data_IF_102675855650
#
_entry.id   IF_102675855650
#
_cell.length_a   1.000
_cell.length_b   1.000
_cell.length_c   1.000
_cell.angle_alpha   90.00
_cell.angle_beta   90.00
_cell.angle_gamma   90.00
#
_symmetry.space_group_name_H-M   'P 1'
#
loop_
_entity.id
_entity.type
_entity.pdbx_description
1 polymer ?
#
# COMPACT_ATOMS: atom_id res chain seq x y z
N UNK A 1 32.01 0.35 -16.65
CA UNK A 1 31.01 -0.80 -17.31
C UNK A 1 29.81 -0.30 -17.56
N UNK A 2 29.18 -0.69 -19.09
CA UNK A 2 28.09 -0.09 -18.83
C UNK A 2 27.15 -1.02 -18.58
N UNK A 3 26.09 0.22 -17.84
CA UNK A 3 24.81 -1.07 -16.90
C UNK A 3 23.98 -1.60 -17.60
N UNK A 4 23.87 -2.84 -17.21
CA UNK A 4 22.95 -3.79 -17.71
C UNK A 4 21.58 -3.97 -17.49
N UNK A 5 21.55 -2.83 -16.80
CA UNK A 5 19.47 -1.95 -16.57
C UNK A 5 19.05 -0.85 -17.56
N UNK A 6 17.91 -1.25 -17.72
CA UNK A 6 17.64 -0.33 -18.92
C UNK A 6 17.37 0.98 -18.05
N UNK A 7 17.78 2.27 -19.08
CA UNK A 7 17.56 3.49 -18.23
C UNK A 7 16.58 3.85 -17.79
N UNK A 8 15.25 3.09 -18.76
CA UNK A 8 14.41 3.47 -17.88
C UNK A 8 13.70 2.68 -16.48
N UNK A 9 14.04 1.90 -16.26
CA UNK A 9 14.02 0.86 -14.86
C UNK A 9 14.61 1.78 -14.18
N UNK A 10 16.02 2.66 -14.33
CA UNK A 10 17.20 2.67 -13.04
C UNK A 10 16.17 4.46 -12.85
N UNK A 11 15.27 5.01 -13.78
CA UNK A 11 14.95 6.16 -13.56
C UNK A 11 13.59 5.86 -12.85
N UNK A 12 12.80 4.70 -12.57
CA UNK A 12 11.87 4.24 -12.17
C UNK A 12 12.42 4.06 -10.39
N UNK A 13 12.90 3.16 -9.86
CA UNK A 13 13.38 2.78 -9.10
C UNK A 13 14.42 3.72 -8.53
N UNK A 14 15.03 4.47 -8.69
CA UNK A 14 15.94 5.50 -7.70
C UNK A 14 15.38 6.76 -7.61
N UNK A 15 14.38 7.39 -8.79
CA UNK A 15 13.92 8.54 -8.37
C UNK A 15 11.91 8.52 -8.02
N UNK A 16 12.07 7.76 -8.57
CA UNK A 16 10.33 7.88 -8.66
C UNK A 16 10.10 7.17 -7.55
N UNK A 17 10.25 5.99 -7.83
CA UNK A 17 10.28 5.14 -6.36
C UNK A 17 10.24 5.49 -4.82
N UNK A 18 11.55 5.94 -4.21
CA UNK A 18 11.92 6.75 -3.21
C UNK A 18 10.87 7.97 -2.83
N UNK A 19 10.35 8.75 -3.62
CA UNK A 19 9.86 9.68 -3.88
C UNK A 19 8.08 9.24 -3.53
N UNK A 20 7.61 8.13 -4.30
CA UNK A 20 6.46 7.32 -3.76
C UNK A 20 6.44 7.22 -2.13
N UNK A 21 7.35 6.45 -1.75
CA UNK A 21 8.14 6.09 -1.00
C UNK A 21 7.46 7.06 0.56
N UNK A 22 8.55 8.53 0.16
CA UNK A 22 8.62 9.13 0.91
C UNK A 22 6.88 10.04 0.93
N UNK A 23 6.30 10.11 -0.32
CA UNK A 23 4.69 10.04 -0.31
C UNK A 23 3.82 9.40 0.91
N UNK A 24 3.95 8.29 0.65
CA UNK A 24 3.18 7.18 1.35
C UNK A 24 3.42 7.38 3.13
N UNK A 25 4.74 7.77 3.61
CA UNK A 25 5.41 8.04 4.87
C UNK A 25 4.78 9.30 5.31
N UNK A 26 4.72 10.13 4.58
CA UNK A 26 4.16 11.86 4.92
C UNK A 26 2.34 11.19 4.97
N UNK A 27 1.85 10.30 4.65
CA UNK A 27 0.16 10.39 4.69
C UNK A 27 0.19 9.46 6.02
N UNK A 28 1.05 8.45 6.12
CA UNK A 28 1.12 7.52 7.58
C UNK A 28 1.50 8.12 8.90
N UNK A 29 2.25 9.51 9.04
CA UNK A 29 2.96 10.03 9.58
C UNK A 29 2.11 11.52 10.07
N UNK A 30 1.60 12.12 9.30
CA UNK A 30 1.51 13.80 9.07
C UNK A 30 -0.69 13.64 9.25
N UNK A 31 -0.90 12.60 8.47
CA UNK A 31 -2.30 12.62 8.26
C UNK A 31 -3.09 11.02 8.42
N UNK A 32 -2.30 10.40 9.69
CA UNK A 32 -2.96 9.07 9.90
C UNK A 32 -4.50 9.18 9.92
N UNK A 33 -5.18 9.68 9.97
CA UNK A 33 -6.72 9.86 10.02
C UNK A 33 -7.30 9.40 8.26
N UNK A 34 -6.58 10.04 7.58
CA UNK A 34 -6.92 9.84 5.99
C UNK A 34 -6.59 8.59 5.59
N UNK A 35 -5.40 7.91 6.30
CA UNK A 35 -5.11 6.35 5.61
C UNK A 35 -6.16 5.50 6.63
N UNK A 36 -6.65 5.73 7.44
CA UNK A 36 -7.29 4.62 8.87
C UNK A 36 -9.01 4.60 8.04
N UNK A 37 -9.32 5.72 7.58
CA UNK A 37 -10.73 5.96 7.11
C UNK A 37 -10.86 5.41 5.86
N UNK A 38 -9.77 4.82 5.24
CA UNK A 38 -10.04 4.22 4.14
C UNK A 38 -10.03 2.56 4.45
N UNK A 39 -9.48 2.18 5.51
CA UNK A 39 -9.55 0.65 6.07
C UNK A 39 -10.43 0.11 6.95
N UNK A 40 -10.58 1.49 8.15
CA UNK A 40 -11.98 1.08 8.96
C UNK A 40 -13.06 1.94 8.10
N UNK A 41 -14.42 0.78 8.70
CA UNK A 41 -15.79 1.58 8.19
C UNK A 41 -15.87 2.91 9.51
N UNK A 42 -16.93 3.51 8.65
CA UNK A 42 -17.11 4.76 9.14
C UNK A 42 -18.05 4.22 10.54
N UNK A 43 -17.98 4.58 11.51
CA UNK A 43 -18.57 4.24 13.12
C UNK A 43 -19.94 5.66 13.13
N UNK A 44 -20.93 5.28 12.12
CA UNK A 44 -21.91 6.56 12.10
C UNK A 44 -22.67 6.44 13.53
N UNK A 45 -23.30 7.45 14.48
CA UNK A 45 -24.10 7.14 15.53
C UNK A 45 -25.07 6.16 14.85
N UNK A 46 -25.90 5.16 15.61
CA UNK A 46 -27.21 4.92 15.05
C UNK A 46 -27.86 5.79 14.95
N UNK A 47 -28.71 6.06 13.93
CA UNK A 47 -30.33 7.31 13.62
C UNK A 47 -30.53 6.37 15.16
N UNK A 48 -31.00 7.31 15.94
CA UNK A 48 -31.97 6.85 17.01
C UNK A 48 -33.44 6.96 16.32
N UNK A 49 -33.92 6.06 16.13
CA UNK A 49 -35.76 5.74 15.72
C UNK A 49 -36.64 6.25 16.70
N UNK A 50 -37.25 6.82 17.60
CA UNK A 50 -37.75 6.73 18.78
C UNK A 50 -38.95 5.47 18.41
N UNK A 51 -39.29 5.49 17.28
CA UNK A 51 -40.65 4.32 17.13
C UNK A 51 -40.23 3.01 16.45
N UNK A 52 -38.93 2.95 17.05
CA UNK A 52 -38.96 1.22 16.68
C UNK A 52 -37.77 0.61 17.64
N UNK A 53 -37.45 1.95 18.66
CA UNK A 53 -36.42 1.56 20.30
C UNK A 53 -37.67 1.27 21.09
N UNK A 54 -37.86 -0.29 21.58
CA UNK A 54 -38.42 -0.54 22.66
C UNK A 54 -37.40 -0.01 24.25
N UNK A 55 -38.36 0.46 25.18
CA UNK A 55 -37.74 0.93 26.14
C UNK A 55 -36.68 0.24 27.00
N UNK A 56 -36.62 -1.48 26.87
CA UNK A 56 -35.54 -2.23 27.45
C UNK A 56 -34.75 -2.40 26.81
N UNK A 57 -34.13 -1.84 25.76
CA UNK A 57 -33.14 -1.06 24.63
C UNK A 57 -32.16 0.02 25.00
N UNK A 58 -33.18 0.66 25.95
CA UNK A 58 -31.79 1.35 27.20
C UNK A 58 -31.49 0.80 28.41
N UNK A 59 -32.12 -0.76 28.92
CA UNK A 59 -30.97 -1.14 29.73
C UNK A 59 -30.28 -2.41 29.73
N UNK A 60 -30.24 -2.51 28.33
CA UNK A 60 -28.82 -3.11 27.67
C UNK A 60 -27.56 -2.04 27.27
N UNK A 61 -27.77 -1.41 27.42
CA UNK A 61 -26.58 -0.09 27.08
C UNK A 61 -26.10 -0.15 28.39
N UNK A 62 -26.14 -0.54 29.12
CA UNK A 62 -25.30 -0.92 30.87
C UNK A 62 -24.44 -2.52 30.47
N UNK A 63 -24.82 -3.03 29.59
CA UNK A 63 -23.58 -3.85 29.16
C UNK A 63 -22.25 -3.32 28.95
N UNK A 64 -21.22 -4.08 29.31
CA UNK A 64 -19.83 -3.40 29.06
C UNK A 64 -19.13 -3.67 27.48
N UNK A 65 -20.47 -3.96 26.85
CA UNK A 65 -20.21 -4.32 25.17
C UNK A 65 -20.60 -4.11 24.29
N UNK A 66 -21.65 -2.67 24.26
CA UNK A 66 -22.27 -2.64 23.24
C UNK A 66 -21.35 -0.90 22.36
N UNK A 67 -21.11 -0.93 21.25
CA UNK A 67 -20.46 -0.07 20.65
C UNK A 67 -21.88 1.49 20.36
N UNK A 68 -21.50 2.63 21.15
CA UNK A 68 -22.24 3.90 21.00
C UNK A 68 -20.96 4.34 20.48
N UNK A 69 -21.05 5.72 19.43
CA UNK A 69 -20.18 6.25 18.60
C UNK A 69 -18.69 6.89 19.74
N UNK A 70 -19.14 6.68 21.28
CA UNK A 70 -18.40 7.24 21.88
C UNK A 70 -17.65 6.28 22.63
N UNK A 71 -17.96 4.99 22.20
CA UNK A 71 -17.62 3.47 22.97
C UNK A 71 -15.43 3.84 22.85
N UNK A 72 -15.81 2.60 24.34
CA UNK A 72 -14.06 2.59 24.57
C UNK A 72 -13.74 1.61 23.18
N UNK A 73 -14.29 1.16 23.21
CA UNK A 73 -13.96 0.11 21.57
C UNK A 73 -13.21 0.47 20.25
N UNK A 74 -14.05 1.95 19.65
CA UNK A 74 -14.58 2.68 18.38
C UNK A 74 -12.67 4.01 18.70
N UNK A 75 -12.63 4.35 19.75
CA UNK A 75 -11.55 5.33 20.26
C UNK A 75 -10.45 4.38 20.61
N UNK A 76 -10.56 3.35 20.71
CA UNK A 76 -9.06 2.20 21.37
C UNK A 76 -8.91 2.17 19.86
N UNK A 77 -9.52 1.52 18.66
CA UNK A 77 -9.08 0.96 17.75
C UNK A 77 -8.54 2.46 17.07
N UNK A 78 -8.43 3.27 17.29
CA UNK A 78 -8.38 4.74 16.66
C UNK A 78 -6.71 4.68 17.18
N UNK A 79 -6.85 4.74 19.01
CA UNK A 79 -5.39 4.62 19.85
C UNK A 79 -4.47 3.76 19.39
N UNK A 80 -4.94 2.15 18.68
CA UNK A 80 -4.02 1.44 18.46
C UNK A 80 -3.80 1.49 17.42
N UNK A 81 -4.03 2.12 16.08
CA UNK A 81 -4.08 2.55 14.63
C UNK A 81 -2.44 3.13 14.70
N UNK A 82 -2.39 3.98 15.65
CA UNK A 82 -1.06 4.88 15.23
C UNK A 82 0.00 3.99 15.34
N UNK A 83 0.74 3.39 16.36
CA UNK A 83 1.60 2.00 16.46
C UNK A 83 2.19 1.65 15.06
N UNK A 84 0.83 1.45 14.15
CA UNK A 84 0.53 0.45 13.10
C UNK A 84 0.76 1.34 12.00
N UNK A 85 0.59 2.64 12.02
CA UNK A 85 1.07 3.48 10.82
C UNK A 85 2.65 3.87 10.92
N UNK A 86 2.75 4.23 12.20
CA UNK A 86 4.58 4.32 12.39
C UNK A 86 4.90 3.58 12.03
N UNK A 87 4.77 2.13 12.08
CA UNK A 87 5.51 0.68 11.86
C UNK A 87 5.83 0.64 10.13
N UNK A 88 4.20 1.08 9.00
CA UNK A 88 4.33 1.43 7.86
C UNK A 88 5.13 2.28 7.30
N UNK A 89 5.25 3.38 7.82
CA UNK A 89 6.24 4.56 7.46
C UNK A 89 7.34 4.49 7.95
N UNK A 90 7.88 3.64 8.73
CA UNK A 90 9.33 3.37 9.17
C UNK A 90 9.74 2.49 8.28
N UNK A 91 8.82 1.53 7.74
CA UNK A 91 9.13 0.78 6.25
C UNK A 91 9.37 1.48 5.25
N UNK A 92 8.05 2.49 4.88
CA UNK A 92 8.44 2.99 3.82
C UNK A 92 9.20 4.04 3.19
N UNK A 93 9.56 4.63 4.73
CA UNK A 93 10.97 5.50 4.49
C UNK A 93 11.76 4.47 4.64
N UNK A 94 12.43 3.18 4.80
CA UNK A 94 13.24 2.30 4.56
C UNK A 94 13.74 2.00 3.87
N UNK A 95 12.45 1.75 2.83
CA UNK A 95 12.44 1.22 1.59
C UNK A 95 13.06 2.57 0.77
N UNK A 96 12.58 3.84 1.24
CA UNK A 96 12.98 5.26 0.44
C UNK A 96 14.56 5.37 0.55
N UNK A 97 15.05 5.44 1.72
CA UNK A 97 16.38 5.07 1.59
C UNK A 97 17.20 4.05 0.56
N UNK A 98 16.72 2.75 1.12
CA UNK A 98 17.20 1.83 0.11
C UNK A 98 17.46 1.85 -1.39
N UNK A 99 16.01 2.07 -1.99
CA UNK A 99 15.82 2.52 -3.44
C UNK A 99 16.51 4.05 -3.73
N UNK A 100 16.84 5.02 -3.07
CA UNK A 100 17.89 6.28 -3.32
C UNK A 100 19.39 5.46 -3.16
N UNK A 101 19.67 5.03 -1.87
CA UNK A 101 20.95 5.16 -1.84
C UNK A 101 21.64 3.59 -2.26
N UNK A 102 20.96 2.64 -2.27
CA UNK A 102 21.86 1.51 -2.13
C UNK A 102 21.36 0.87 -4.14
N UNK A 103 20.41 0.95 -4.15
CA UNK A 103 20.47 1.16 -6.52
C UNK A 103 21.59 1.66 -6.61
N UNK A 104 21.70 2.83 -5.99
CA UNK A 104 22.79 3.64 -6.55
C UNK A 104 24.06 3.72 -6.54
N UNK A 105 24.49 2.92 -5.47
CA UNK A 105 25.74 2.05 -4.27
C UNK A 105 26.18 0.73 -5.52
N UNK A 106 25.51 0.35 -5.91
CA UNK A 106 25.46 -1.36 -6.77
C UNK A 106 24.70 -1.36 -8.36
N UNK A 107 25.46 -1.66 -9.03
CA UNK A 107 25.36 -1.96 -10.35
C UNK A 107 25.01 -3.53 -10.24
N UNK A 108 25.00 -4.47 -9.75
CA UNK A 108 24.93 -5.68 -9.85
C UNK A 108 22.97 -6.28 -10.00
N UNK A 109 22.94 -6.79 -11.06
CA UNK A 109 21.55 -7.03 -11.73
C UNK A 109 21.00 -7.82 -10.23
N UNK A 110 21.83 -8.51 -9.96
CA UNK A 110 21.33 -9.89 -8.87
C UNK A 110 20.83 -9.22 -7.48
N UNK A 111 21.59 -8.01 -7.32
CA UNK A 111 20.88 -6.87 -5.82
C UNK A 111 19.66 -6.62 -6.09
N UNK A 112 19.57 -5.85 -7.26
CA UNK A 112 18.13 -5.02 -7.90
C UNK A 112 17.21 -6.21 -8.09
N UNK A 113 17.54 -7.20 -8.58
CA UNK A 113 16.29 -8.87 -8.69
C UNK A 113 15.61 -8.94 -7.36
N UNK A 114 16.24 -9.01 -6.45
CA UNK A 114 16.52 -9.50 -5.22
C UNK A 114 15.62 -8.59 -4.09
N UNK A 115 15.96 -6.71 -4.54
CA UNK A 115 15.16 -5.92 -3.95
C UNK A 115 13.83 -6.09 -4.50
N UNK A 116 14.04 -5.86 -5.56
CA UNK A 116 12.80 -5.42 -6.67
C UNK A 116 11.54 -6.51 -5.96
N UNK A 117 11.95 -7.74 -5.99
CA UNK A 117 11.06 -9.08 -5.76
C UNK A 117 10.51 -8.65 -3.82
N UNK A 118 11.57 -8.39 -3.29
CA UNK A 118 11.31 -7.66 -1.88
C UNK A 118 10.26 -6.26 -1.71
N UNK A 119 10.28 -5.78 -2.65
CA UNK A 119 9.13 -4.84 -2.66
C UNK A 119 8.26 -5.48 -3.69
N UNK A 120 8.19 -6.04 -4.81
CA UNK A 120 6.80 -6.98 -4.78
C UNK A 120 5.70 -7.53 -3.72
N UNK A 121 6.59 -8.10 -3.04
CA UNK A 121 5.83 -8.84 -2.13
C UNK A 121 5.17 -8.01 -0.98
N UNK A 122 5.69 -6.62 -1.10
CA UNK A 122 4.90 -5.55 -0.15
C UNK A 122 4.12 -4.96 -0.92
N UNK A 123 4.00 -4.72 -2.12
CA UNK A 123 3.12 -4.10 -2.97
C UNK A 123 1.94 -5.69 -3.10
N UNK A 124 2.20 -6.30 -2.90
CA UNK A 124 1.31 -7.28 -3.08
C UNK A 124 0.56 -7.35 -1.71
N UNK A 125 1.21 -7.01 -0.55
CA UNK A 125 0.50 -7.12 0.97
C UNK A 125 -0.16 -6.06 1.23
N UNK A 126 0.42 -4.74 0.63
CA UNK A 126 -0.32 -3.59 0.78
C UNK A 126 -1.94 -3.58 -0.23
N UNK A 127 -1.74 -3.91 -1.67
CA UNK A 127 -2.95 -4.67 -2.60
C UNK A 127 -4.17 -5.12 -1.91
N UNK A 128 -3.58 -6.74 -1.38
CA UNK A 128 -4.21 -7.51 -0.55
C UNK A 128 -4.95 -6.68 0.71
N UNK A 129 -4.68 -6.13 1.55
CA UNK A 129 -4.88 -5.58 2.54
C UNK A 129 -5.98 -4.42 2.09
N UNK A 130 -5.90 -3.71 1.13
CA UNK A 130 -6.60 -2.86 0.67
C UNK A 130 -8.06 -3.53 0.15
N UNK A 131 -7.43 -4.04 -0.37
CA UNK A 131 -8.87 -4.95 -1.30
C UNK A 131 -9.99 -5.56 -0.03
N UNK A 132 -9.25 -6.42 1.03
CA UNK A 132 -9.79 -7.32 1.97
C UNK A 132 -10.67 -6.10 2.79
N UNK A 133 -10.15 -5.25 3.37
CA UNK A 133 -10.84 -4.17 3.84
C UNK A 133 -11.71 -3.40 2.81
N UNK A 134 -12.06 -2.87 1.43
CA UNK A 134 -12.76 -2.37 0.89
C UNK A 134 -13.84 -3.77 0.56
N UNK A 135 -13.92 -4.89 0.54
CA UNK A 135 -14.62 -6.08 0.52
C UNK A 135 -15.16 -6.00 1.92
N UNK A 136 -14.92 -5.66 2.44
CA UNK A 136 -15.73 -6.09 4.17
C UNK A 136 -16.69 -4.81 4.31
N UNK A 137 -16.55 -3.73 3.46
CA UNK A 137 -17.20 -2.24 3.83
C UNK A 137 -18.11 -2.55 2.11
N UNK A 138 -18.46 -2.89 1.94
CA UNK A 138 -19.01 -3.15 0.34
C UNK A 138 -18.65 -2.38 -0.81
N UNK A 139 -17.77 -1.71 -0.69
CA UNK A 139 -16.68 -0.73 -1.75
C UNK A 139 -16.02 -1.59 -2.79
N UNK A 140 -16.56 -2.04 -3.23
CA UNK A 140 -16.03 -2.96 -4.11
C UNK A 140 -16.85 -3.14 -5.21
N UNK A 141 -18.53 -2.75 -5.05
CA UNK A 141 -19.79 -3.42 -5.88
C UNK A 141 -19.76 -1.94 -6.39
N UNK A 142 -19.11 -0.35 -6.45
CA UNK A 142 -19.71 0.51 -7.05
C UNK A 142 -18.50 1.38 -6.62
N UNK A 143 -17.27 0.85 -6.99
CA UNK A 143 -16.19 1.55 -6.97
C UNK A 143 -16.00 3.31 -7.85
N UNK A 144 -16.84 3.74 -8.58
CA UNK A 144 -16.73 4.59 -9.01
C UNK A 144 -17.32 5.90 -8.24
N UNK A 145 -18.33 5.41 -7.34
CA UNK A 145 -19.40 6.43 -6.93
C UNK A 145 -18.60 6.33 -5.42
N UNK A 146 -18.47 5.29 -4.44
CA UNK A 146 -17.51 4.96 -3.44
C UNK A 146 -16.15 5.44 -2.78
N UNK A 147 -15.43 5.27 -4.21
CA UNK A 147 -13.89 5.36 -4.10
C UNK A 147 -13.29 7.06 -3.94
N UNK A 148 -12.88 7.48 -2.95
CA UNK A 148 -12.29 8.98 -2.52
C UNK A 148 -11.15 8.90 -3.71
N UNK A 149 -10.61 9.97 -3.73
CA UNK A 149 -9.71 10.58 -4.84
C UNK A 149 -8.54 10.17 -4.14
N UNK A 150 -8.34 10.37 -3.10
CA UNK A 150 -6.94 9.46 -2.42
C UNK A 150 -6.97 7.86 -1.98
N UNK A 151 -8.36 7.46 -2.48
CA UNK A 151 -8.04 6.16 -1.90
C UNK A 151 -7.42 5.43 -3.83
N UNK A 152 -8.17 5.93 -4.98
CA UNK A 152 -7.81 5.94 -6.19
C UNK A 152 -6.31 6.00 -6.73
N UNK A 153 -6.21 7.44 -6.02
CA UNK A 153 -4.31 7.75 -5.61
C UNK A 153 -3.38 6.68 -4.92
N UNK A 154 -4.00 6.20 -4.10
CA UNK A 154 -2.65 5.10 -3.15
C UNK A 154 -3.40 3.89 -4.08
N UNK A 155 -4.26 3.57 -4.39
CA UNK A 155 -4.18 1.83 -5.28
C UNK A 155 -3.73 2.16 -6.70
N UNK A 156 -3.71 2.97 -7.28
CA UNK A 156 -3.50 2.99 -8.63
C UNK A 156 -2.12 2.98 -8.67
N UNK A 157 -1.52 4.32 -7.82
CA UNK A 157 0.57 4.44 -7.88
C UNK A 157 0.61 2.88 -6.97
N UNK A 158 0.13 1.64 -6.16
CA UNK A 158 0.62 0.75 -5.64
C UNK A 158 0.57 -0.29 -6.59
N UNK A 159 -0.40 -0.46 -7.69
CA UNK A 159 -0.52 -1.21 -8.64
C UNK A 159 0.86 -1.02 -9.57
N UNK A 160 0.94 0.49 -10.14
CA UNK A 160 1.59 0.57 -11.26
C UNK A 160 3.27 0.71 -11.04
N UNK A 161 3.46 0.49 -9.34
CA UNK A 161 4.59 -0.20 -8.71
C UNK A 161 4.91 -1.49 -9.15
N UNK A 162 4.18 -2.10 -8.65
CA UNK A 162 4.10 -3.54 -8.62
C UNK A 162 4.34 -4.14 -10.08
N UNK A 163 3.63 -3.89 -10.71
CA UNK A 163 3.42 -4.61 -11.95
C UNK A 163 4.52 -3.48 -12.63
N UNK A 164 5.30 -2.49 -13.17
CA UNK A 164 6.64 -1.94 -12.76
C UNK A 164 8.08 -3.55 -12.45
N UNK A 165 7.64 -3.26 -11.17
CA UNK A 165 8.91 -4.29 -10.49
C UNK A 165 8.40 -6.16 -11.09
N UNK A 166 7.60 -6.53 -11.28
CA UNK A 166 6.97 -7.60 -12.12
C UNK A 166 7.89 -7.89 -13.37
N UNK A 167 7.37 -6.80 -14.65
CA UNK A 167 7.93 -6.52 -15.59
C UNK A 167 9.32 -6.56 -15.60
N UNK A 168 10.14 -5.65 -14.41
CA UNK A 168 11.31 -6.18 -14.40
C UNK A 168 12.16 -7.11 -14.26
N UNK A 169 11.09 -7.82 -13.29
CA UNK A 169 11.54 -9.37 -12.83
C UNK A 169 11.14 -10.09 -13.79
N UNK A 170 10.49 -10.01 -14.62
CA UNK A 170 10.12 -11.04 -15.81
C UNK A 170 11.19 -10.77 -16.83
N UNK A 171 11.78 -9.05 -16.85
CA UNK A 171 12.87 -8.70 -18.10
C UNK A 171 12.01 -8.09 -19.30
N UNK A 172 11.72 -7.47 -18.87
CA UNK A 172 10.65 -6.95 -20.22
C UNK A 172 11.35 -5.44 -20.21
N UNK A 173 12.00 -5.20 -21.08
CA UNK A 173 12.97 -4.15 -21.91
C UNK A 173 14.01 -4.92 -21.74
N UNK A 174 14.82 -5.61 -21.36
CA UNK A 174 16.01 -5.67 -21.63
C UNK A 174 15.76 -6.27 -22.89
N UNK A 175 17.45 -5.89 -23.63
CA UNK A 175 18.06 -6.61 -24.78
C UNK A 175 18.10 -7.57 -24.96
N UNK A 176 17.22 -8.17 -26.17
CA UNK A 176 17.61 -9.05 -26.24
C UNK A 176 19.16 -9.76 -25.98
N UNK A 177 19.49 -10.51 -25.72
CA UNK A 177 21.12 -11.59 -25.48
C UNK A 177 21.40 -11.82 -27.00
N UNK A 178 21.90 -11.04 -27.79
CA UNK A 178 22.50 -11.46 -29.13
C UNK A 178 23.03 -13.02 -28.89
N UNK A 179 22.69 -14.15 -29.37
CA UNK A 179 23.18 -15.00 -29.58
C UNK A 179 24.33 -14.98 -30.64
N UNK A 180 25.91 -14.97 -29.76
CA UNK A 180 26.72 -15.33 -30.62
C UNK A 180 26.68 -16.44 -31.38
N UNK A 181 26.25 -16.38 -32.59
CA UNK A 181 26.66 -17.92 -33.28
C UNK A 181 27.71 -18.22 -33.67
N UNK A 182 28.81 -19.04 -32.90
CA UNK A 182 29.93 -19.06 -33.08
C UNK A 182 30.15 -20.38 -34.18
N UNK A 183 29.73 -19.45 -35.60
CA UNK A 183 30.04 -20.51 -36.80
C UNK A 183 31.64 -21.16 -36.91
N UNK A 184 31.86 -21.47 -36.05
CA UNK A 184 32.96 -22.81 -35.95
C UNK A 184 32.67 -23.81 -37.19
N UNK A 185 32.59 -23.23 -38.42
CA UNK A 185 32.65 -23.92 -39.94
C UNK A 185 34.16 -22.88 -40.38
N UNK A 186 35.25 -23.97 -40.27
CA UNK A 186 35.55 -25.79 -40.38
C UNK A 186 36.71 -25.12 -41.54
#
# INVERSE_FOLDING_TARGET
MPSQIPKTYHILFTLLDPLIALWGTSIFLLSPSTATSSYLPSLEPPTYDPSKSHPASYTSSTSPFHPTPNTPAATALQSYSLPLHAQIAGHLLSNALLSALLLRATHDLKIWRIYQLALLIVDASLLYGTFASYALQGRLANPLSTWRLEDWGALSITLLAGLTRAAFLFGVGFPAKERTVKNKAG
#
